data_IF_246070986635
#
_entry.id   IF_246070986635
#
_cell.length_a   1.000
_cell.length_b   1.000
_cell.length_c   1.000
_cell.angle_alpha   90.00
_cell.angle_beta   90.00
_cell.angle_gamma   90.00
#
_symmetry.space_group_name_H-M   'P 1'
#
loop_
_entity.id
_entity.type
_entity.pdbx_description
1 polymer ?
#
# COMPACT_ATOMS: atom_id res chain seq x y z
N UNK A 1 11.83 -12.65 -14.56
CA UNK A 1 11.95 -11.43 -14.59
C UNK A 1 12.78 -10.94 -14.20
N UNK A 2 14.35 -10.58 -14.48
CA UNK A 2 15.16 -9.50 -13.55
C UNK A 2 14.86 -8.88 -12.78
N UNK A 3 15.28 -9.04 -11.18
CA UNK A 3 15.14 -7.46 -10.18
C UNK A 3 15.52 -6.65 -10.70
N UNK A 4 14.71 -6.00 -10.23
CA UNK A 4 15.51 -4.12 -10.29
C UNK A 4 16.12 -3.92 -9.83
N UNK A 5 16.43 -4.15 -8.50
CA UNK A 5 17.54 -3.89 -7.96
C UNK A 5 19.08 -4.65 -7.92
N UNK A 6 19.02 -5.61 -9.11
CA UNK A 6 20.57 -5.81 -9.82
C UNK A 6 20.98 -4.86 -10.43
N UNK A 7 21.91 -4.44 -9.42
CA UNK A 7 23.34 -3.83 -9.88
C UNK A 7 24.69 -4.44 -10.22
N UNK A 8 25.61 -4.29 -11.00
CA UNK A 8 26.72 -4.95 -11.21
C UNK A 8 27.60 -4.45 -9.79
N UNK A 9 28.00 -5.60 -9.69
CA UNK A 9 28.70 -5.78 -8.62
C UNK A 9 28.00 -5.92 -6.85
N UNK A 10 27.03 -6.40 -6.73
CA UNK A 10 26.28 -6.57 -5.63
C UNK A 10 26.95 -7.76 -5.02
N UNK A 11 27.96 -7.98 -4.41
CA UNK A 11 28.21 -9.19 -3.33
C UNK A 11 27.04 -9.63 -2.76
N UNK A 12 26.44 -10.72 -2.42
CA UNK A 12 25.26 -11.28 -1.74
C UNK A 12 25.34 -10.63 -0.21
N UNK A 13 23.91 -9.92 -0.05
CA UNK A 13 23.73 -9.00 1.13
C UNK A 13 23.68 -9.85 2.67
N UNK A 14 24.18 -11.00 2.13
CA UNK A 14 24.44 -12.27 3.74
C UNK A 14 22.62 -12.58 3.93
N UNK A 15 22.62 -12.17 5.62
CA UNK A 15 21.56 -12.17 6.16
C UNK A 15 20.80 -11.09 6.27
N UNK A 16 19.92 -10.88 5.96
CA UNK A 16 18.88 -9.96 6.02
C UNK A 16 17.97 -9.51 6.85
N UNK A 17 17.68 -8.41 7.61
CA UNK A 17 17.18 -8.05 8.94
C UNK A 17 15.89 -6.95 7.86
N UNK A 18 14.54 -7.14 7.75
CA UNK A 18 13.83 -5.74 7.25
C UNK A 18 13.29 -5.43 8.54
N UNK A 19 13.14 -4.06 8.69
CA UNK A 19 12.33 -3.32 9.62
C UNK A 19 11.36 -2.15 9.28
N UNK A 20 9.86 -2.71 9.05
CA UNK A 20 9.08 -2.01 8.32
C UNK A 20 8.06 -1.01 9.58
N UNK A 21 8.33 0.50 9.17
CA UNK A 21 7.01 1.67 9.69
C UNK A 21 6.40 1.44 8.66
N UNK A 22 5.06 0.48 9.39
CA UNK A 22 3.75 0.32 8.66
C UNK A 22 2.92 1.80 8.35
N UNK A 23 3.27 2.70 9.32
CA UNK A 23 2.02 3.96 9.51
C UNK A 23 3.03 4.97 8.21
N UNK A 24 4.12 4.97 8.19
CA UNK A 24 5.11 5.86 7.42
C UNK A 24 5.15 5.02 6.16
N UNK A 25 5.00 3.80 5.70
CA UNK A 25 4.85 2.99 4.49
C UNK A 25 3.43 3.46 4.19
N UNK A 26 2.38 3.20 4.93
CA UNK A 26 0.97 3.60 4.41
C UNK A 26 0.69 4.95 4.03
N UNK A 27 1.05 5.61 4.94
CA UNK A 27 1.03 7.21 5.11
C UNK A 27 1.69 7.61 3.65
N UNK A 28 2.68 6.91 3.23
CA UNK A 28 3.45 7.13 1.63
C UNK A 28 2.28 6.54 0.45
N UNK A 29 1.76 5.52 0.31
CA UNK A 29 1.90 4.68 -0.39
C UNK A 29 0.29 5.18 -0.53
N UNK A 30 -0.34 5.77 0.63
CA UNK A 30 -2.09 6.88 0.55
C UNK A 30 -2.07 8.12 -0.32
N UNK A 31 -0.62 8.69 -0.23
CA UNK A 31 -0.27 9.82 -0.42
C UNK A 31 -0.28 10.18 -2.34
N UNK A 32 0.58 8.99 -2.74
CA UNK A 32 0.64 8.41 -3.72
C UNK A 32 -0.31 7.58 -4.31
N UNK A 33 -1.59 7.22 -3.86
CA UNK A 33 -3.12 6.11 -4.06
C UNK A 33 -2.24 5.02 -4.76
N UNK A 34 -1.17 4.37 -4.51
CA UNK A 34 -0.76 3.12 -4.76
C UNK A 34 -1.24 1.98 -3.84
N UNK A 35 -1.94 1.18 -3.57
CA UNK A 35 -1.84 0.08 -3.08
C UNK A 35 -0.58 -1.34 -2.86
N UNK A 36 0.00 -1.28 -1.60
CA UNK A 36 0.98 -2.21 -1.59
C UNK A 36 0.85 -3.67 -1.93
N UNK A 37 1.71 -4.35 -2.55
CA UNK A 37 1.38 -6.03 -2.27
C UNK A 37 2.23 -6.58 -1.25
N UNK A 38 2.67 -6.54 -0.28
CA UNK A 38 3.48 -6.98 0.66
C UNK A 38 4.14 -8.28 0.54
N UNK A 39 3.64 -9.37 -0.37
CA UNK A 39 4.20 -10.21 -0.76
C UNK A 39 5.60 -9.97 -1.94
N UNK A 40 4.85 -9.04 -2.69
CA UNK A 40 6.16 -9.02 -3.71
C UNK A 40 6.89 -7.97 -2.78
N UNK A 41 7.11 -6.82 -2.08
CA UNK A 41 7.75 -5.81 -1.21
C UNK A 41 8.49 -6.95 -0.38
N UNK A 42 8.24 -8.10 0.21
CA UNK A 42 8.88 -9.07 0.97
C UNK A 42 10.23 -9.31 0.08
N UNK A 43 9.59 -10.22 -1.05
CA UNK A 43 10.55 -10.74 -2.04
C UNK A 43 11.32 -10.06 -2.99
N UNK A 44 10.90 -8.65 -3.32
CA UNK A 44 11.98 -8.01 -3.98
C UNK A 44 12.90 -7.27 -3.07
N UNK A 45 12.56 -6.92 -1.38
CA UNK A 45 13.92 -6.54 -0.59
C UNK A 45 14.76 -7.32 -0.19
N UNK A 46 13.90 -9.11 -0.05
CA UNK A 46 15.06 -9.98 0.15
C UNK A 46 15.97 -10.56 -0.76
N UNK A 47 16.01 -9.91 -2.07
CA UNK A 47 16.64 -10.48 -2.63
C UNK A 47 18.30 -10.23 -2.80
N UNK A 48 18.97 -10.99 -3.47
CA UNK A 48 20.45 -11.43 -3.39
C UNK A 48 20.88 -11.93 -1.94
N UNK A 49 19.94 -11.92 -0.91
CA UNK A 49 19.86 -12.36 0.46
C UNK A 49 19.43 -13.44 1.04
N UNK A 50 19.84 -14.15 2.09
CA UNK A 50 18.73 -14.52 2.62
C UNK A 50 17.90 -14.18 4.00
N UNK A 51 16.62 -14.17 3.89
CA UNK A 51 15.65 -12.94 5.37
C UNK A 51 15.91 -14.17 6.65
N UNK A 52 16.75 -13.39 7.61
CA UNK A 52 16.60 -13.41 8.58
C UNK A 52 15.62 -13.38 9.29
N UNK A 53 15.00 -12.07 9.33
CA UNK A 53 13.45 -11.56 9.48
C UNK A 53 13.23 -10.69 8.63
N UNK A 54 11.56 -10.75 8.81
CA UNK A 54 11.35 -9.08 7.91
C UNK A 54 10.11 -8.62 9.47
N UNK A 55 10.16 -7.17 9.98
CA UNK A 55 9.20 -7.11 11.24
C UNK A 55 8.14 -6.07 10.28
N UNK A 56 6.68 -5.66 10.67
CA UNK A 56 6.32 -5.17 10.69
C UNK A 56 5.58 -3.96 11.69
N UNK A 57 6.13 -2.93 12.08
CA UNK A 57 5.47 -2.14 12.92
C UNK A 57 4.00 -1.11 12.65
N UNK A 58 3.37 -1.50 13.20
CA UNK A 58 1.97 -0.89 13.58
C UNK A 58 0.87 -0.09 14.27
N UNK A 59 0.50 0.96 14.29
CA UNK A 59 -0.51 1.13 14.94
C UNK A 59 -1.57 0.32 15.35
N UNK A 60 -2.60 -0.17 16.09
CA UNK A 60 -3.82 -0.80 15.87
C UNK A 60 -4.84 -0.07 16.34
N UNK A 61 -5.87 -0.29 16.39
CA UNK A 61 -7.22 0.10 16.68
C UNK A 61 -8.35 -1.62 16.75
N UNK A 62 -8.88 -2.26 18.04
CA UNK A 62 -8.96 -2.97 17.94
C UNK A 62 -10.64 -3.54 17.56
N UNK A 63 -10.82 -2.15 17.28
CA UNK A 63 -12.71 -2.57 16.80
C UNK A 63 -12.31 -2.38 14.72
N UNK A 64 -11.27 -2.43 14.92
CA UNK A 64 -10.71 -2.40 13.20
C UNK A 64 -10.99 -3.41 12.26
N UNK A 65 -12.05 -4.72 12.13
CA UNK A 65 -12.18 -6.16 12.03
C UNK A 65 -11.05 -6.16 10.33
N UNK A 66 -11.45 -5.20 9.24
CA UNK A 66 -10.40 -4.82 7.86
C UNK A 66 -8.92 -5.05 8.47
N UNK A 67 -8.69 -4.18 9.41
CA UNK A 67 -7.13 -3.90 9.88
C UNK A 67 -6.87 -5.46 10.64
N UNK A 68 -7.88 -5.93 11.38
CA UNK A 68 -7.19 -7.36 11.87
C UNK A 68 -6.82 -8.33 11.02
N UNK A 69 -7.69 -8.84 9.94
CA UNK A 69 -7.61 -9.59 8.74
C UNK A 69 -6.46 -9.37 8.22
N UNK A 70 -6.04 -8.34 7.49
CA UNK A 70 -4.58 -7.90 6.99
C UNK A 70 -3.74 -8.53 8.07
N UNK A 71 -3.56 -8.26 9.36
CA UNK A 71 -2.36 -8.15 10.18
C UNK A 71 -2.48 -9.30 10.50
N UNK A 72 -3.53 -10.45 10.38
CA UNK A 72 -3.40 -12.13 10.17
C UNK A 72 -2.76 -12.20 9.33
N UNK A 73 -3.02 -11.80 7.55
CA UNK A 73 -2.53 -12.08 6.99
C UNK A 73 -0.91 -11.84 6.74
N UNK A 74 -0.40 -11.04 7.41
CA UNK A 74 1.01 -10.48 7.32
C UNK A 74 1.87 -11.53 8.35
N UNK A 75 0.86 -12.01 9.53
CA UNK A 75 1.95 -13.17 10.04
C UNK A 75 2.02 -14.47 8.92
N UNK A 76 0.75 -14.60 8.12
CA UNK A 76 0.67 -16.05 7.80
C UNK A 76 1.89 -15.96 6.40
N UNK A 77 2.31 -14.58 5.89
CA UNK A 77 3.12 -14.54 4.92
C UNK A 77 4.40 -14.02 4.72
N UNK A 78 4.99 -14.33 6.26
CA UNK A 78 6.81 -14.28 6.39
C UNK A 78 6.76 -12.78 7.29
N UNK A 79 6.23 -12.24 7.51
CA UNK A 79 6.24 -11.13 9.14
C UNK A 79 5.66 -11.44 10.38
N UNK A 80 6.98 -10.62 11.15
CA UNK A 80 6.84 -10.74 12.45
C UNK A 80 5.88 -9.24 12.68
N UNK A 81 4.55 -8.99 12.70
CA UNK A 81 3.79 -8.10 13.37
C UNK A 81 4.27 -7.44 14.38
N UNK A 82 4.72 -6.37 15.02
CA UNK A 82 4.96 -6.10 16.51
C UNK A 82 3.41 -4.20 15.91
N UNK A 83 2.56 -4.75 17.25
CA UNK A 83 1.78 -3.70 17.49
C UNK A 83 1.99 -2.89 18.67
N UNK A 84 1.11 -1.79 18.37
CA UNK A 84 0.64 -0.87 19.61
C UNK A 84 -0.51 -0.48 19.31
N UNK A 85 -1.30 0.08 20.34
CA UNK A 85 -2.51 0.11 20.48
C UNK A 85 -2.54 1.80 20.47
N UNK A 86 -3.41 2.16 19.59
CA UNK A 86 -3.69 3.85 19.10
C UNK A 86 -4.28 4.48 20.54
N UNK A 87 -2.83 5.43 20.67
CA UNK A 87 -3.89 6.78 21.89
C UNK A 87 -4.01 7.76 20.95
N UNK A 88 -5.51 7.94 21.77
CA UNK A 88 -6.23 9.14 21.53
C UNK A 88 -5.44 10.37 22.40
N UNK A 89 -5.38 11.39 21.54
CA UNK A 89 -4.68 12.73 22.05
C UNK A 89 -6.38 14.04 22.06
N UNK A 90 -5.87 14.83 23.04
CA UNK A 90 -6.62 15.70 23.32
C UNK A 90 -7.64 16.17 22.43
N UNK A 91 -6.76 16.43 21.15
CA UNK A 91 -7.04 16.87 19.91
C UNK A 91 -8.05 16.00 19.23
N UNK A 92 -7.91 14.35 19.32
CA UNK A 92 -9.25 13.69 18.61
C UNK A 92 -8.30 12.85 17.64
N UNK A 93 -7.21 13.08 17.62
CA UNK A 93 -6.09 12.24 17.16
C UNK A 93 -5.74 10.60 17.40
N UNK A 94 -5.81 9.98 16.59
CA UNK A 94 -5.37 8.50 16.95
C UNK A 94 -3.98 8.39 16.34
N UNK A 95 -3.09 7.71 17.73
CA UNK A 95 -2.01 7.62 16.78
C UNK A 95 -0.83 6.51 17.38
N UNK A 96 -0.23 5.77 17.13
CA UNK A 96 1.13 4.95 17.89
C UNK A 96 1.75 5.13 17.25
N UNK A 97 3.45 5.15 17.72
CA UNK A 97 4.74 5.61 17.20
C UNK A 97 5.32 4.51 18.07
N UNK A 98 6.08 3.83 17.36
CA UNK A 98 6.79 2.88 17.43
C UNK A 98 8.29 3.16 17.14
N UNK A 99 8.72 3.98 16.86
CA UNK A 99 10.22 4.61 16.48
C UNK A 99 11.04 3.59 17.49
N UNK A 100 10.69 3.79 18.53
CA UNK A 100 11.76 4.01 20.28
C UNK A 100 11.73 1.79 19.60
N UNK A 101 10.45 1.26 19.67
CA UNK A 101 10.43 -0.34 19.68
C UNK A 101 11.22 -0.80 17.85
N UNK A 102 11.69 -0.03 17.18
CA UNK A 102 11.96 -0.41 16.15
C UNK A 102 13.60 -0.10 16.39
N UNK A 103 14.14 1.31 16.77
CA UNK A 103 15.31 1.10 17.17
C UNK A 103 15.91 0.49 17.65
N UNK A 104 15.23 -0.23 18.66
CA UNK A 104 15.58 -0.68 19.76
C UNK A 104 15.76 -2.02 19.25
N UNK A 105 14.81 -2.96 18.20
CA UNK A 105 14.93 -3.87 17.55
C UNK A 105 16.05 -4.36 16.29
N UNK A 106 16.44 -3.18 15.50
CA UNK A 106 17.75 -2.49 15.10
C UNK A 106 19.03 -2.77 15.77
N UNK A 107 19.22 -2.26 16.79
CA UNK A 107 20.58 -2.16 17.73
C UNK A 107 20.60 -3.02 18.10
N UNK A 108 19.40 -4.30 18.64
CA UNK A 108 19.18 -5.90 19.80
C UNK A 108 19.71 -6.83 18.91
N UNK A 109 19.45 -6.79 17.58
CA UNK A 109 19.45 -7.75 16.26
C UNK A 109 21.17 -7.15 15.67
N UNK A 110 22.16 -6.20 15.91
CA UNK A 110 23.00 -6.15 14.82
C UNK A 110 23.98 -7.35 15.43
N UNK A 111 24.43 -7.27 14.38
CA UNK A 111 25.79 -8.80 14.49
C UNK A 111 24.94 -9.86 14.36
N UNK A 112 23.47 -10.44 14.21
CA UNK A 112 22.69 -11.44 13.53
C UNK A 112 22.83 -11.02 12.38
N UNK A 113 22.70 -10.24 11.67
CA UNK A 113 22.27 -9.60 10.20
C UNK A 113 23.45 -8.73 9.75
N UNK A 114 23.76 -9.08 8.46
CA UNK A 114 24.50 -8.65 7.90
C UNK A 114 23.61 -7.18 7.03
N UNK A 115 22.82 -7.43 6.48
CA UNK A 115 22.43 -6.40 5.85
C UNK A 115 20.86 -5.64 6.80
N UNK A 116 20.77 -4.60 7.39
CA UNK A 116 19.49 -3.91 7.66
C UNK A 116 19.01 -2.84 6.13
N UNK A 117 17.72 -3.21 6.15
CA UNK A 117 16.60 -2.65 5.54
C UNK A 117 15.49 -1.94 6.53
N UNK A 118 15.90 -0.79 6.81
CA UNK A 118 14.47 0.32 7.38
C UNK A 118 14.27 0.70 5.78
N UNK A 119 12.43 0.16 5.85
CA UNK A 119 11.28 0.66 5.40
C UNK A 119 10.66 1.35 6.03
N UNK A 120 11.10 2.99 5.94
CA UNK A 120 10.56 4.58 6.20
C UNK A 120 11.41 5.60 5.94
N UNK A 121 10.84 6.77 5.58
CA UNK A 121 10.83 8.20 5.79
C UNK A 121 11.75 9.16 6.84
N UNK A 122 11.19 8.41 8.04
CA UNK A 122 11.00 9.49 8.90
C UNK A 122 12.70 9.80 8.93
N UNK A 123 13.33 11.27 9.60
CA UNK A 123 14.51 12.04 10.15
C UNK A 123 14.74 11.58 11.49
N UNK A 124 13.78 11.00 12.06
CA UNK A 124 14.18 10.33 13.42
C UNK A 124 15.00 8.96 13.50
N UNK A 125 15.07 8.34 12.97
CA UNK A 125 15.74 6.94 12.62
C UNK A 125 16.88 6.81 11.96
N UNK A 126 17.61 8.33 11.85
CA UNK A 126 19.12 8.56 10.65
C UNK A 126 20.04 8.17 12.20
N UNK A 127 19.76 8.28 13.75
CA UNK A 127 20.78 8.25 14.68
C UNK A 127 20.75 6.61 14.80
N UNK A 128 19.51 5.80 14.65
CA UNK A 128 19.70 4.39 14.52
C UNK A 128 19.87 3.88 13.65
N UNK A 129 19.97 4.27 12.71
CA UNK A 129 20.83 3.57 11.51
C UNK A 129 22.66 3.97 11.42
N UNK A 130 22.61 5.30 11.70
CA UNK A 130 24.50 5.32 12.14
C UNK A 130 24.91 4.42 12.96
N UNK A 131 23.86 4.08 14.46
CA UNK A 131 24.23 3.11 15.11
C UNK A 131 24.59 2.01 14.94
N UNK A 132 23.46 1.53 14.02
CA UNK A 132 23.79 0.03 13.77
C UNK A 132 25.05 -0.03 12.48
N UNK A 133 25.26 0.72 11.70
CA UNK A 133 26.09 1.00 10.68
C UNK A 133 27.85 1.16 10.99
N UNK A 134 27.92 2.05 12.62
CA UNK A 134 28.95 1.74 12.91
C UNK A 134 29.59 0.49 13.45
N UNK A 135 28.09 -0.67 13.93
CA UNK A 135 28.84 -2.29 14.11
C UNK A 135 29.03 -2.70 12.82
N UNK A 136 29.20 -1.83 12.07
CA UNK A 136 29.58 -2.80 11.07
C UNK A 136 28.79 -3.74 10.14
N UNK A 137 27.57 -3.44 10.12
CA UNK A 137 26.05 -3.93 9.35
C UNK A 137 25.85 -2.93 7.82
N UNK A 138 25.75 -3.61 7.25
CA UNK A 138 25.02 -2.39 5.89
C UNK A 138 23.80 -2.39 6.22
N UNK A 139 23.46 -0.56 6.04
CA UNK A 139 22.24 -0.11 6.28
C UNK A 139 21.41 0.11 5.27
N UNK A 140 20.24 -0.33 4.63
CA UNK A 140 19.67 0.59 3.47
C UNK A 140 18.45 1.03 4.04
N UNK A 141 18.14 1.86 3.21
CA UNK A 141 16.48 2.77 3.62
C UNK A 141 16.14 2.69 2.68
N UNK A 142 14.80 1.77 2.26
CA UNK A 142 13.96 1.75 1.37
C UNK A 142 12.43 3.11 1.72
N UNK A 143 12.20 3.26 0.70
CA UNK A 143 11.17 4.57 0.87
C UNK A 143 10.60 5.60 -0.34
N UNK A 144 9.61 6.28 -0.03
CA UNK A 144 9.24 7.01 -1.43
C UNK A 144 9.78 8.25 -1.63
N UNK A 145 10.68 8.72 -2.62
CA UNK A 145 12.02 9.87 -2.29
C UNK A 145 11.06 11.03 -1.99
N UNK A 146 9.60 11.32 -2.02
CA UNK A 146 9.39 12.52 -1.88
C UNK A 146 8.83 12.33 -0.19
N UNK A 147 8.74 11.38 0.42
CA UNK A 147 7.90 11.35 1.72
C UNK A 147 9.28 10.25 2.50
N UNK A 148 10.15 10.61 1.93
CA UNK A 148 11.85 10.07 2.75
C UNK A 148 12.73 11.49 3.21
N UNK A 149 12.95 11.65 4.48
CA UNK A 149 14.12 13.03 4.71
C UNK A 149 15.52 12.79 3.82
N UNK A 150 16.06 13.78 3.57
CA UNK A 150 17.51 13.90 2.74
C UNK A 150 18.44 13.55 3.96
N UNK A 151 17.76 13.39 5.35
CA UNK A 151 19.18 13.42 6.18
C UNK A 151 18.91 11.75 6.62
N UNK A 152 18.20 11.16 6.38
CA UNK A 152 17.59 9.82 6.76
C UNK A 152 18.82 8.99 5.38
N UNK A 153 18.60 9.66 4.48
CA UNK A 153 18.75 8.69 2.94
C UNK A 153 20.75 9.50 2.96
N UNK A 154 21.37 10.40 3.70
CA UNK A 154 22.32 10.62 3.53
C UNK A 154 23.64 9.90 4.44
N UNK A 155 22.70 9.47 5.27
CA UNK A 155 23.22 8.30 6.59
C UNK A 155 23.15 6.60 6.26
N UNK A 156 22.31 6.80 5.09
CA UNK A 156 22.05 5.07 4.75
C UNK A 156 23.26 4.57 3.61
N UNK A 157 23.63 3.56 3.46
CA UNK A 157 24.90 3.05 2.85
C UNK A 157 23.86 3.11 1.42
N UNK A 158 22.56 2.77 1.43
CA UNK A 158 21.75 2.48 0.14
C UNK A 158 20.24 3.12 0.34
N UNK A 159 20.14 3.88 -0.75
CA UNK A 159 19.00 4.51 -0.93
C UNK A 159 18.05 3.18 -1.30
N UNK A 160 16.57 2.55 -1.91
CA UNK A 160 15.90 2.08 -2.46
C UNK A 160 14.72 3.13 -2.55
N UNK A 161 14.96 3.49 -3.86
CA UNK A 161 13.92 3.92 -4.17
C UNK A 161 12.72 3.53 -4.71
N UNK A 162 11.59 3.66 -3.92
CA UNK A 162 10.35 2.98 -3.97
C UNK A 162 9.47 3.59 -5.23
N UNK A 163 9.25 4.48 -5.41
CA UNK A 163 9.15 5.18 -6.80
C UNK A 163 9.06 4.50 -7.88
N UNK A 164 10.72 4.28 -8.37
CA UNK A 164 11.23 3.24 -9.48
C UNK A 164 10.48 1.90 -9.35
N UNK A 165 10.01 1.45 -8.57
CA UNK A 165 9.76 0.31 -8.26
C UNK A 165 8.23 0.20 -7.96
N UNK A 166 7.42 1.15 -7.98
CA UNK A 166 5.93 0.76 -8.14
C UNK A 166 5.48 -0.51 -9.02
N UNK A 167 5.67 -0.61 -9.87
CA UNK A 167 5.65 -1.80 -10.98
C UNK A 167 6.08 -3.41 -10.50
N UNK A 168 6.60 -3.05 -9.54
CA UNK A 168 6.96 -4.00 -9.41
C UNK A 168 6.13 -4.81 -7.65
N UNK A 169 5.64 -4.11 -6.74
CA UNK A 169 5.12 -3.73 -5.46
C UNK A 169 3.88 -3.42 -5.42
N UNK A 170 3.02 -3.32 -6.34
CA UNK A 170 1.83 -2.65 -6.25
C UNK A 170 0.98 -4.20 -6.66
N UNK A 171 -0.44 -4.19 -5.97
CA UNK A 171 -1.49 -4.92 -5.85
C UNK A 171 -2.07 -5.00 -7.40
N UNK A 172 -1.94 -5.62 -8.38
CA UNK A 172 -2.73 -5.64 -9.81
C UNK A 172 -4.33 -5.01 -9.40
N UNK A 173 -4.88 -4.51 -9.75
CA UNK A 173 -5.93 -4.51 -10.01
C UNK A 173 -6.55 -5.97 -10.11
N UNK A 174 -7.87 -6.03 -9.04
CA UNK A 174 -8.51 -7.24 -9.68
C UNK A 174 -9.44 -7.58 -10.32
N UNK A 175 -9.96 -6.68 -11.17
CA UNK A 175 -10.49 -6.20 -12.12
C UNK A 175 -10.20 -5.13 -13.30
N UNK A 176 -10.74 -5.60 -14.79
CA UNK A 176 -10.68 -4.56 -15.60
C UNK A 176 -11.21 -3.31 -15.39
N UNK A 177 -12.53 -2.96 -14.60
CA UNK A 177 -13.20 -2.36 -14.14
C UNK A 177 -12.21 -1.30 -13.39
N UNK A 178 -11.29 -2.03 -12.31
CA UNK A 178 -10.63 -1.33 -11.35
C UNK A 178 -9.62 -0.93 -11.99
N UNK A 179 -9.30 -1.75 -13.08
CA UNK A 179 -7.82 -0.95 -14.27
C UNK A 179 -8.38 0.24 -14.62
N UNK A 180 -9.27 0.30 -15.20
CA UNK A 180 -10.06 1.45 -15.98
C UNK A 180 -10.35 2.95 -14.88
N UNK A 181 -10.84 2.53 -13.80
CA UNK A 181 -11.58 3.35 -12.84
C UNK A 181 -10.25 4.38 -12.11
N UNK A 182 -8.99 3.42 -11.85
CA UNK A 182 -7.73 3.68 -11.34
C UNK A 182 -7.00 4.71 -12.32
N UNK A 183 -6.89 4.22 -13.75
CA UNK A 183 -7.08 4.70 -14.87
C UNK A 183 -7.15 6.32 -15.15
N UNK A 184 -8.62 5.94 -15.16
CA UNK A 184 -9.28 7.62 -15.07
C UNK A 184 -9.16 8.65 -13.93
N UNK A 185 -8.95 8.16 -12.84
CA UNK A 185 -8.37 8.64 -11.41
C UNK A 185 -6.81 9.55 -11.83
N UNK A 186 -6.23 8.70 -12.35
CA UNK A 186 -5.01 8.95 -12.82
C UNK A 186 -4.80 10.41 -13.70
N UNK A 187 -6.09 10.14 -14.70
CA UNK A 187 -5.42 10.73 -16.04
C UNK A 187 -6.62 12.29 -15.44
N UNK A 188 -7.57 12.51 -14.45
CA UNK A 188 -8.41 13.38 -13.68
C UNK A 188 -7.50 13.98 -12.91
N UNK A 189 -6.51 13.70 -11.96
CA UNK A 189 -5.71 14.07 -10.98
C UNK A 189 -6.36 13.79 -9.89
N UNK A 190 -7.22 13.08 -9.92
CA UNK A 190 -8.32 12.77 -8.50
C UNK A 190 -8.39 11.72 -7.74
N UNK A 191 -6.33 11.37 -7.07
CA UNK A 191 -6.18 10.28 -6.58
C UNK A 191 -6.01 10.94 -5.46
N UNK A 192 -7.65 11.04 -4.84
CA UNK A 192 -8.09 11.59 -3.44
C UNK A 192 -9.58 11.44 -2.91
N UNK A 193 -9.83 10.34 -2.70
CA UNK A 193 -11.04 9.85 -2.29
C UNK A 193 -11.05 8.43 -1.12
N UNK A 194 -11.32 8.86 -0.14
CA UNK A 194 -11.64 7.43 0.87
C UNK A 194 -12.26 6.16 -0.15
N UNK A 195 -12.29 5.21 0.88
CA UNK A 195 -12.88 3.75 0.23
C UNK A 195 -14.88 4.17 0.18
N UNK A 196 -15.13 4.64 1.23
CA UNK A 196 -16.67 5.31 1.70
C UNK A 196 -16.91 6.04 0.79
N UNK A 197 -16.18 6.80 -0.58
CA UNK A 197 -16.79 7.81 -1.57
C UNK A 197 -16.77 6.96 -2.90
N UNK A 198 -15.81 5.88 -2.62
CA UNK A 198 -16.16 5.09 -3.90
C UNK A 198 -17.13 4.33 -4.22
N UNK A 199 -17.47 3.78 -2.58
CA UNK A 199 -19.01 3.28 -2.44
C UNK A 199 -20.31 3.84 -3.00
N UNK A 200 -20.13 5.05 -2.45
CA UNK A 200 -21.13 6.29 -2.53
C UNK A 200 -21.40 6.41 -4.23
N UNK A 201 -19.86 6.46 -4.96
CA UNK A 201 -20.04 6.44 -6.11
C UNK A 201 -20.17 5.34 -6.91
N UNK A 202 -20.09 3.96 -6.84
CA UNK A 202 -20.77 2.78 -7.14
C UNK A 202 -22.35 2.89 -6.94
N UNK A 203 -23.07 3.54 -6.09
CA UNK A 203 -24.40 3.04 -5.80
C UNK A 203 -25.24 4.32 -6.13
N UNK A 204 -24.23 5.70 -6.99
CA UNK A 204 -25.00 6.89 -7.78
C UNK A 204 -24.73 6.15 -9.29
N UNK A 205 -23.99 5.67 -9.76
CA UNK A 205 -24.02 4.95 -11.27
C UNK A 205 -24.72 3.74 -11.10
N UNK A 206 -24.54 3.09 -10.15
CA UNK A 206 -25.93 2.13 -10.65
C UNK A 206 -27.51 2.69 -10.45
N UNK A 207 -27.51 3.58 -9.87
CA UNK A 207 -29.19 4.30 -10.06
C UNK A 207 -29.09 4.81 -11.25
N UNK A 208 -28.24 5.38 -12.15
CA UNK A 208 -27.75 6.12 -13.04
C UNK A 208 -27.97 5.24 -14.41
N UNK A 209 -27.77 4.34 -14.27
CA UNK A 209 -28.00 2.49 -15.02
C UNK A 209 -29.36 2.20 -15.34
N UNK A 210 -29.85 2.59 -14.01
CA UNK A 210 -31.22 1.92 -13.56
C UNK A 210 -32.21 2.65 -14.29
N UNK A 211 -32.20 3.90 -14.34
CA UNK A 211 -33.28 4.66 -15.49
C UNK A 211 -32.93 5.07 -16.42
N UNK A 212 -31.70 4.81 -17.57
CA UNK A 212 -31.68 4.69 -18.47
C UNK A 212 -31.95 3.83 -19.38
N UNK A 213 -32.68 2.35 -18.59
CA UNK A 213 -33.32 1.19 -19.11
C UNK A 213 -34.81 1.52 -19.15
N UNK A 214 -35.43 2.74 -18.15
CA UNK A 214 -36.52 2.94 -18.59
C UNK A 214 -37.42 3.47 -19.25
N UNK A 215 -36.37 4.42 -20.13
CA UNK A 215 -36.74 5.45 -21.27
C UNK A 215 -36.97 5.02 -22.39
N UNK A 216 -36.68 3.63 -22.69
CA UNK A 216 -36.44 3.66 -24.51
C UNK A 216 -37.69 2.06 -24.34
N UNK A 217 -39.29 2.46 -24.60
CA UNK A 217 -40.26 1.35 -25.38
C UNK A 217 -41.12 1.80 -25.03
N UNK A 218 -41.17 2.99 -25.98
CA UNK A 218 -42.95 3.21 -27.06
C UNK A 218 -43.05 3.80 -27.94
N UNK A 219 -42.24 3.69 -29.06
CA UNK A 219 -43.16 4.15 -30.20
C UNK A 219 -42.18 3.16 -31.58
N UNK A 220 -43.42 2.45 -32.05
CA UNK A 220 -43.25 2.27 -33.25
C UNK A 220 -44.64 1.60 -33.70
N UNK A 221 -45.85 2.09 -34.23
CA UNK A 221 -46.80 1.33 -35.96
C UNK A 221 -47.72 0.40 -35.23
N UNK A 222 -48.83 1.78 -35.61
CA UNK A 222 -50.23 0.53 -36.14
C UNK A 222 -49.88 -0.12 -37.69
N UNK A 223 -50.67 -1.01 -38.19
CA UNK A 223 -51.71 -1.22 -39.33
C UNK A 223 -52.69 -0.79 -38.85
N UNK A 224 -53.06 0.08 -40.24
CA UNK A 224 -54.88 -0.04 -40.10
C UNK A 224 -55.19 -1.26 -40.98
N UNK A 225 -56.27 -1.78 -40.58
CA UNK A 225 -57.52 -2.38 -41.22
C UNK A 225 -58.55 -1.59 -40.81
N UNK A 226 -59.28 -1.02 -41.83
CA UNK A 226 -61.15 -0.87 -42.04
C UNK A 226 -61.43 -1.24 -42.36
N UNK A 227 -62.75 -2.22 -41.99
CA UNK A 227 -64.41 -1.77 -42.48
C UNK A 227 -65.29 -2.64 -41.61
N UNK A 228 -66.01 -1.36 -41.00
CA UNK A 228 -67.44 -1.13 -41.76
C UNK A 228 -68.62 -1.61 -40.66
N UNK A 229 -69.49 -1.05 -39.86
CA UNK A 229 -70.58 -1.48 -38.87
C UNK A 229 -71.90 -2.63 -39.39
N UNK A 230 -72.65 -3.13 -38.43
CA UNK A 230 -74.18 -3.57 -38.67
C UNK A 230 -74.55 -3.65 -37.52
N UNK A 231 -75.41 -2.42 -37.04
CA UNK A 231 -76.95 -2.69 -36.50
C UNK A 231 -77.10 -3.35 -34.79
N UNK A 232 -77.93 -3.08 -33.95
CA UNK A 232 -78.96 -3.47 -33.34
C UNK A 232 -79.85 -4.46 -33.77
N UNK A 233 -80.14 -5.72 -32.94
CA UNK A 233 -80.85 -5.73 -31.60
C UNK A 233 -80.32 -6.06 -30.56
#
# INVERSE_FOLDING_TARGET
MENPLNTVGDNSRGRIAIFIDGNNLFHAARTIGIEIDYAKLLKLLCHCGSLLRAFFYTGVDENAAKQQGFLLWMRRNGYRVVQKELKIFPDGTKKANLDVEIAVDMLSLSGKYETAILVSGDEDFAYAVNAVAYKGTRVEVAGFRNNTSPKLIDVADRFIDLDSLIPYIVKEPDSEEQRAAIAAAKANGLLFMDEDVLQATRERTSSFIGKKSAATNHEKLMPTEVTIPKHRD
#
